data_IF_654906545537
#
_entry.id   IF_654906545537
#
_cell.length_a   1.000
_cell.length_b   1.000
_cell.length_c   1.000
_cell.angle_alpha   90.00
_cell.angle_beta   90.00
_cell.angle_gamma   90.00
#
_symmetry.space_group_name_H-M   'P 1'
#
loop_
_entity.id
_entity.type
_entity.pdbx_description
1 polymer ?
#
# COMPACT_ATOMS: atom_id res chain seq x y z
N UNK A 1 -15.60 52.58 25.93
CA UNK A 1 -14.93 52.83 24.53
C UNK A 1 -14.54 51.13 24.22
N UNK A 2 -14.63 50.52 23.51
CA UNK A 2 -13.99 49.05 22.83
C UNK A 2 -13.12 49.85 22.66
N UNK A 3 -11.63 49.05 22.36
CA UNK A 3 -10.03 48.38 21.71
C UNK A 3 -9.40 48.62 22.74
N UNK A 4 -8.52 47.63 22.65
CA UNK A 4 -7.72 47.10 21.22
C UNK A 4 -6.78 45.81 21.83
N UNK A 5 -7.54 45.27 20.68
CA UNK A 5 -6.65 43.47 19.98
C UNK A 5 -4.85 43.93 20.62
N UNK A 6 -4.33 42.78 20.87
CA UNK A 6 -2.85 42.54 20.73
C UNK A 6 -3.05 41.57 19.66
N UNK A 7 -3.15 41.78 18.47
CA UNK A 7 -3.11 40.64 17.17
C UNK A 7 -1.52 40.99 17.18
N UNK A 8 -1.33 39.37 16.80
CA UNK A 8 0.07 39.11 15.45
C UNK A 8 0.79 39.30 16.77
N UNK A 9 1.03 38.17 17.48
CA UNK A 9 2.51 37.49 17.44
C UNK A 9 2.30 35.83 16.97
N UNK A 10 3.40 36.02 15.57
CA UNK A 10 4.26 34.74 14.65
C UNK A 10 3.48 33.33 15.06
N UNK A 11 2.25 32.87 14.67
CA UNK A 11 2.24 31.39 14.51
C UNK A 11 3.06 30.43 13.32
N UNK A 12 4.02 31.10 12.90
CA UNK A 12 5.19 30.49 12.21
C UNK A 12 6.15 29.67 13.22
N UNK A 13 6.29 28.54 12.65
CA UNK A 13 7.28 27.52 13.30
C UNK A 13 8.46 27.17 11.59
N UNK A 14 9.33 28.25 12.38
CA UNK A 14 10.69 27.71 11.40
C UNK A 14 11.17 26.34 11.97
N UNK A 15 10.72 25.70 11.25
CA UNK A 15 12.09 24.14 11.44
C UNK A 15 13.00 24.34 10.71
N UNK A 16 14.08 24.56 11.16
CA UNK A 16 15.48 24.86 10.65
C UNK A 16 15.72 23.35 10.88
N UNK A 17 15.99 22.63 9.60
CA UNK A 17 16.97 21.50 9.64
C UNK A 17 18.44 21.77 8.77
N UNK A 18 19.27 21.97 9.49
CA UNK A 18 20.49 21.97 9.12
C UNK A 18 20.71 20.81 8.30
N UNK A 19 20.92 20.09 7.33
CA UNK A 19 21.67 19.38 6.82
C UNK A 19 21.82 19.55 5.05
N UNK A 20 23.21 19.92 4.87
CA UNK A 20 23.88 20.64 3.17
C UNK A 20 22.95 20.31 2.31
N UNK A 21 23.28 20.43 1.44
CA UNK A 21 22.90 20.53 -0.15
C UNK A 21 21.73 20.29 -0.89
N UNK A 22 21.42 21.79 -1.06
CA UNK A 22 20.51 22.03 -2.30
C UNK A 22 19.88 21.14 -2.78
N UNK A 23 18.22 21.22 -2.15
CA UNK A 23 17.04 21.14 -3.12
C UNK A 23 16.04 22.43 -3.09
N UNK A 24 15.19 22.72 -4.01
CA UNK A 24 14.34 23.95 -4.10
C UNK A 24 13.26 23.86 -3.08
N UNK A 25 13.17 24.85 -2.08
CA UNK A 25 12.09 25.00 -1.30
C UNK A 25 10.57 24.87 -2.22
N UNK A 26 10.22 24.01 -2.17
CA UNK A 26 8.41 24.13 -2.59
C UNK A 26 8.01 24.81 -0.31
N UNK A 27 7.71 25.64 -0.63
CA UNK A 27 6.76 26.35 0.36
C UNK A 27 5.63 25.97 0.29
N UNK A 28 5.05 24.63 0.69
CA UNK A 28 3.67 24.50 0.39
C UNK A 28 3.06 25.11 2.03
N UNK A 29 2.74 26.23 1.64
CA UNK A 29 1.41 27.06 2.85
C UNK A 29 0.58 25.98 2.61
N UNK A 30 0.19 25.16 3.11
CA UNK A 30 -1.22 24.75 3.32
C UNK A 30 -1.79 25.02 4.33
N UNK A 31 -3.07 25.53 4.75
CA UNK A 31 -4.02 25.98 5.83
C UNK A 31 -3.86 24.73 6.76
N UNK A 32 -3.52 24.88 8.07
CA UNK A 32 -3.83 24.03 9.04
C UNK A 32 -5.78 23.34 8.97
N UNK A 33 -6.42 24.08 8.99
CA UNK A 33 -7.76 24.10 9.32
C UNK A 33 -8.87 23.38 8.54
N UNK A 34 -8.57 23.20 6.98
CA UNK A 34 -9.30 22.89 5.66
C UNK A 34 -8.77 21.41 5.80
N UNK A 35 -7.59 20.84 6.38
CA UNK A 35 -6.77 19.70 5.98
C UNK A 35 -7.41 18.36 6.80
N UNK A 36 -8.43 18.45 7.61
CA UNK A 36 -8.74 17.81 9.03
C UNK A 36 -9.51 16.66 8.65
N UNK A 37 -10.79 16.79 8.10
CA UNK A 37 -11.61 15.84 7.61
C UNK A 37 -11.67 15.07 6.43
N UNK A 38 -10.55 15.47 5.67
CA UNK A 38 -10.29 14.85 4.17
C UNK A 38 -8.56 14.07 4.89
N UNK A 39 -7.77 14.65 5.57
CA UNK A 39 -6.89 13.70 6.65
C UNK A 39 -7.41 12.42 7.48
N UNK A 40 -7.85 12.67 7.99
CA UNK A 40 -8.68 11.88 9.08
C UNK A 40 -9.30 10.71 7.86
N UNK A 41 -9.88 11.28 6.78
CA UNK A 41 -10.62 10.18 6.10
C UNK A 41 -10.01 9.33 5.19
N UNK A 42 -8.68 9.81 4.60
CA UNK A 42 -7.96 9.29 4.55
C UNK A 42 -6.78 8.42 5.35
N UNK A 43 -6.59 8.41 6.32
CA UNK A 43 -6.16 7.61 8.03
C UNK A 43 -7.37 6.32 8.44
N UNK A 44 -8.47 6.95 8.28
CA UNK A 44 -9.82 5.49 8.60
C UNK A 44 -9.54 4.89 7.51
N UNK A 45 -9.70 5.10 5.57
CA UNK A 45 -9.22 4.54 4.50
C UNK A 45 -8.53 3.60 4.50
N UNK A 46 -6.98 4.31 5.01
CA UNK A 46 -5.80 3.24 5.11
C UNK A 46 -5.76 2.51 6.42
N UNK A 47 -6.49 2.64 7.18
CA UNK A 47 -6.46 2.11 8.52
C UNK A 47 -7.26 0.61 8.04
N UNK A 48 -8.37 1.00 7.59
CA UNK A 48 -9.95 -0.39 6.73
C UNK A 48 -8.57 -0.85 6.26
N UNK A 49 -8.04 -0.50 4.94
CA UNK A 49 -7.13 -1.20 4.35
C UNK A 49 -5.51 -1.91 4.94
N UNK A 50 -5.39 -1.55 6.05
CA UNK A 50 -4.42 -2.18 6.85
C UNK A 50 -4.87 -3.64 7.71
N UNK A 51 -6.16 -3.11 8.47
CA UNK A 51 -7.05 -4.41 8.69
C UNK A 51 -7.25 -5.17 7.73
N UNK A 52 -7.82 -5.04 6.43
CA UNK A 52 -7.80 -6.21 5.46
C UNK A 52 -6.47 -6.61 5.14
N UNK A 53 -5.84 -6.00 4.79
CA UNK A 53 -4.48 -6.38 4.71
C UNK A 53 -3.88 -7.58 5.54
N UNK A 54 -4.34 -7.53 7.25
CA UNK A 54 -3.74 -7.98 8.42
C UNK A 54 -4.44 -9.17 8.09
N UNK A 55 -5.87 -9.29 7.61
CA UNK A 55 -6.75 -10.77 7.28
C UNK A 55 -6.17 -11.53 6.24
N UNK A 56 -5.45 -10.86 4.77
CA UNK A 56 -5.12 -11.67 3.62
C UNK A 56 -3.14 -11.94 4.44
N UNK A 57 -2.70 -10.88 5.19
CA UNK A 57 -1.57 -11.03 5.24
C UNK A 57 -1.08 -10.88 7.26
N UNK A 58 -1.43 -12.07 7.76
CA UNK A 58 -1.50 -12.27 9.31
C UNK A 58 -0.54 -11.83 9.58
N UNK A 59 -0.12 -11.08 11.36
CA UNK A 59 0.56 -9.86 11.64
C UNK A 59 2.07 -10.94 11.97
N UNK A 60 2.92 -10.17 10.47
CA UNK A 60 4.58 -10.70 10.74
C UNK A 60 4.68 -11.28 9.49
N UNK A 61 4.16 -10.57 8.33
CA UNK A 61 4.22 -10.49 7.07
C UNK A 61 5.07 -9.27 6.74
N UNK A 62 6.40 -10.30 6.49
CA UNK A 62 7.96 -9.30 6.03
C UNK A 62 7.30 -8.26 5.07
N UNK A 63 7.86 -6.70 4.87
CA UNK A 63 7.44 -6.54 3.48
C UNK A 63 7.72 -6.84 2.48
N UNK A 64 9.12 -7.87 2.40
CA UNK A 64 9.08 -8.52 1.36
C UNK A 64 8.16 -9.69 1.36
N UNK A 65 7.53 -10.28 1.82
CA UNK A 65 6.27 -11.02 1.32
C UNK A 65 4.98 -10.50 0.97
N UNK A 66 5.14 -9.35 1.15
CA UNK A 66 3.76 -8.23 0.83
C UNK A 66 4.50 -8.21 -0.43
N UNK A 67 5.39 -7.57 -1.10
CA UNK A 67 6.09 -7.60 -2.34
C UNK A 67 6.33 -8.70 -2.92
N UNK A 68 6.39 -9.82 -2.79
CA UNK A 68 5.96 -11.46 -3.33
C UNK A 68 5.00 -11.23 -4.00
N UNK A 69 3.49 -11.40 -3.06
CA UNK A 69 2.25 -11.30 -3.22
C UNK A 69 1.50 -10.14 -4.17
N UNK A 70 2.10 -9.21 -4.43
CA UNK A 70 1.91 -7.91 -4.96
C UNK A 70 2.24 -8.12 -6.68
N UNK A 71 3.63 -8.98 -6.51
CA UNK A 71 4.00 -9.20 -7.68
C UNK A 71 3.77 -10.23 -8.51
N UNK A 72 3.46 -11.63 -7.35
CA UNK A 72 2.65 -12.64 -8.08
C UNK A 72 1.13 -12.09 -8.49
N UNK A 73 -0.09 -11.32 -7.89
CA UNK A 73 -0.79 -10.68 -8.35
C UNK A 73 -1.19 -9.97 -9.74
N UNK A 74 0.42 -9.14 -9.11
CA UNK A 74 0.04 -8.29 -10.71
C UNK A 74 0.48 -9.17 -12.19
N UNK A 75 1.18 -10.05 -12.17
CA UNK A 75 2.03 -11.26 -13.06
C UNK A 75 0.72 -11.46 -13.76
N UNK A 76 0.26 -12.40 -12.85
CA UNK A 76 -0.76 -13.33 -13.21
C UNK A 76 -2.16 -12.35 -13.86
N UNK A 77 -2.56 -11.23 -13.36
CA UNK A 77 -3.28 -10.05 -14.29
C UNK A 77 -2.56 -9.94 -15.33
N UNK A 78 -1.31 -9.72 -16.01
CA UNK A 78 -0.81 -9.44 -17.30
C UNK A 78 -0.33 -10.35 -17.73
N UNK A 79 -1.10 -12.11 -17.46
CA UNK A 79 -0.59 -12.79 -18.22
C UNK A 79 0.78 -13.39 -18.51
N UNK A 80 1.89 -13.09 -17.81
CA UNK A 80 2.75 -13.04 -17.45
C UNK A 80 3.66 -14.12 -16.60
N UNK A 81 4.25 -15.23 -17.21
CA UNK A 81 4.87 -15.90 -16.80
C UNK A 81 6.11 -15.62 -15.55
N UNK A 82 5.88 -16.01 -14.05
CA UNK A 82 6.96 -16.05 -12.73
C UNK A 82 7.84 -17.17 -12.43
N UNK A 83 8.49 -16.72 -12.51
CA UNK A 83 9.91 -17.63 -12.24
C UNK A 83 10.16 -17.18 -11.03
N UNK A 84 10.52 -18.01 -10.04
CA UNK A 84 11.66 -17.57 -8.65
C UNK A 84 12.43 -16.84 -9.07
N UNK A 85 13.51 -17.03 -10.31
CA UNK A 85 14.07 -15.98 -10.51
C UNK A 85 13.91 -14.49 -10.70
N UNK A 86 12.78 -14.52 -11.66
CA UNK A 86 12.24 -13.53 -11.94
C UNK A 86 11.19 -12.58 -11.16
N UNK A 87 10.93 -13.49 -10.12
CA UNK A 87 10.28 -13.01 -9.02
C UNK A 87 11.35 -12.30 -7.66
N UNK A 88 12.17 -12.67 -7.72
CA UNK A 88 13.52 -12.34 -6.72
C UNK A 88 13.92 -11.07 -7.50
N UNK A 89 14.45 -10.78 -8.12
CA UNK A 89 14.75 -9.91 -9.24
C UNK A 89 13.71 -8.67 -8.94
N UNK A 90 12.39 -9.04 -9.26
CA UNK A 90 11.66 -8.19 -9.44
C UNK A 90 11.09 -7.15 -8.21
N UNK A 91 11.36 -7.87 -6.87
CA UNK A 91 10.72 -7.35 -5.29
C UNK A 91 12.21 -7.14 -5.05
N UNK A 92 13.38 -7.35 -5.17
CA UNK A 92 14.94 -6.76 -5.14
C UNK A 92 14.79 -7.84 -3.73
N UNK A 93 14.81 -9.02 -3.55
CA UNK A 93 15.52 -9.50 -2.61
C UNK A 93 16.20 -10.52 -2.43
N UNK A 94 16.84 -11.56 -1.72
CA UNK A 94 17.62 -12.63 -1.43
C UNK A 94 17.16 -13.79 -2.30
N UNK A 95 17.46 -14.42 -3.38
CA UNK A 95 16.76 -15.52 -3.80
C UNK A 95 16.22 -16.56 -2.67
N UNK A 96 16.87 -16.89 -1.32
CA UNK A 96 16.48 -17.62 -0.12
C UNK A 96 15.46 -17.74 0.67
N UNK A 97 15.78 -15.95 0.83
CA UNK A 97 14.59 -15.05 1.27
C UNK A 97 12.94 -15.40 0.95
N UNK A 98 13.25 -14.84 -0.59
CA UNK A 98 12.35 -15.33 -1.75
C UNK A 98 11.78 -16.84 -1.50
N UNK A 99 12.74 -17.72 -1.88
CA UNK A 99 12.22 -19.24 -1.43
C UNK A 99 11.55 -19.23 -0.42
N UNK A 100 11.71 -18.92 1.34
CA UNK A 100 11.21 -18.49 2.12
C UNK A 100 9.83 -18.02 2.38
N UNK A 101 9.49 -17.30 1.74
CA UNK A 101 8.55 -16.63 1.63
C UNK A 101 7.45 -17.35 0.69
N UNK A 102 7.76 -18.02 -0.30
CA UNK A 102 7.12 -19.37 -0.97
C UNK A 102 6.93 -20.06 -0.92
N UNK A 103 7.41 -20.99 -0.27
CA UNK A 103 7.50 -21.97 0.71
C UNK A 103 5.85 -21.86 2.07
N UNK A 104 5.85 -20.46 2.44
CA UNK A 104 4.81 -20.23 3.84
C UNK A 104 3.50 -20.37 2.78
N UNK A 105 4.06 -19.04 1.69
CA UNK A 105 2.52 -19.49 0.75
C UNK A 105 1.66 -20.39 0.04
N UNK A 106 2.74 -21.27 -0.50
CA UNK A 106 2.23 -22.72 -1.00
C UNK A 106 1.82 -23.22 0.77
N UNK A 107 2.33 -23.89 1.60
CA UNK A 107 2.08 -24.48 3.08
C UNK A 107 0.15 -23.74 3.00
N UNK A 108 0.19 -22.22 2.94
CA UNK A 108 -0.99 -21.53 3.19
C UNK A 108 -1.96 -22.26 2.00
N UNK A 109 -1.49 -22.47 1.09
CA UNK A 109 -2.46 -22.53 0.16
C UNK A 109 -2.78 -21.44 -0.85
N UNK A 110 -1.56 -20.29 -0.52
CA UNK A 110 -1.90 -19.31 -1.37
C UNK A 110 -1.08 -19.13 -3.04
N UNK A 111 -0.33 -20.01 -3.02
CA UNK A 111 0.71 -20.08 -4.08
C UNK A 111 0.78 -21.42 -4.69
N UNK A 112 0.26 -21.12 -5.83
CA UNK A 112 0.75 -22.60 -7.04
C UNK A 112 1.82 -22.93 -7.60
N UNK A 113 2.28 -23.52 -7.80
CA UNK A 113 3.42 -24.14 -8.57
C UNK A 113 3.35 -24.89 -9.14
N UNK A 114 3.75 -24.57 -10.74
CA UNK A 114 3.16 -25.37 -12.07
C UNK A 114 4.91 -25.57 -12.70
N UNK A 115 4.70 -27.01 -13.53
CA UNK A 115 5.47 -27.04 -14.41
C UNK A 115 5.90 -25.78 -15.63
N UNK A 116 6.62 -25.20 -15.86
CA UNK A 116 6.98 -23.98 -17.06
C UNK A 116 6.33 -24.55 -18.11
N UNK A 117 5.46 -23.31 -18.89
CA UNK A 117 4.70 -24.29 -20.07
C UNK A 117 5.69 -23.93 -21.48
N UNK A 118 7.29 -23.39 -21.09
CA UNK A 118 7.64 -22.80 -22.31
C UNK A 118 9.21 -23.99 -21.89
N UNK A 119 9.83 -24.51 -20.65
CA UNK A 119 10.57 -25.23 -19.88
C UNK A 119 10.11 -26.47 -18.90
N UNK A 120 9.62 -27.33 -19.52
CA UNK A 120 9.11 -28.49 -18.29
C UNK A 120 10.34 -28.18 -17.23
N UNK A 121 11.16 -28.29 -17.20
CA UNK A 121 12.66 -28.24 -16.21
C UNK A 121 12.26 -26.57 -15.31
N UNK A 122 11.59 -26.15 -15.65
CA UNK A 122 11.27 -24.81 -14.51
C UNK A 122 10.07 -24.65 -13.93
N UNK A 123 10.04 -23.86 -12.78
CA UNK A 123 9.13 -24.05 -12.10
C UNK A 123 8.38 -22.30 -12.50
N UNK A 124 6.93 -22.35 -12.85
CA UNK A 124 6.18 -21.18 -12.99
C UNK A 124 5.24 -21.28 -11.39
N UNK A 125 5.26 -19.73 -10.87
CA UNK A 125 4.23 -20.05 -9.67
C UNK A 125 3.51 -18.45 -10.16
N UNK A 126 1.63 -19.03 -9.59
CA UNK A 126 0.72 -18.52 -10.40
C UNK A 126 -0.02 -18.28 -8.39
N UNK A 127 -0.64 -17.14 -8.31
CA UNK A 127 -1.86 -16.59 -7.39
C UNK A 127 -2.28 -18.04 -7.08
N UNK A 128 -3.30 -18.80 -6.06
CA UNK A 128 -4.23 -19.44 -6.03
C UNK A 128 -5.06 -18.77 -6.32
N UNK A 129 -6.44 -19.40 -6.11
CA UNK A 129 -8.24 -18.76 -6.16
C UNK A 129 -7.85 -18.22 -5.33
N UNK A 130 -7.86 -18.83 -3.67
CA UNK A 130 -8.07 -18.19 -2.56
C UNK A 130 -7.06 -16.71 -2.27
N UNK A 131 -6.07 -16.68 -2.63
CA UNK A 131 -4.87 -15.05 -2.65
C UNK A 131 -6.09 -14.44 -3.70
N UNK A 132 -6.37 -15.53 -5.06
CA UNK A 132 -7.45 -13.79 -5.58
C UNK A 132 -8.10 -13.13 -5.06
N UNK A 133 -9.10 -14.22 -5.06
CA UNK A 133 -10.41 -13.83 -4.08
C UNK A 133 -9.77 -12.99 -2.74
N UNK A 134 -9.13 -13.07 -1.88
CA UNK A 134 -8.83 -12.10 -1.02
C UNK A 134 -8.25 -10.50 -1.36
N UNK A 135 -7.96 -10.71 -2.53
CA UNK A 135 -7.39 -9.74 -3.04
C UNK A 135 -8.58 -8.99 -3.64
N UNK A 136 -9.11 -9.11 -4.00
CA UNK A 136 -10.78 -8.66 -4.69
C UNK A 136 -11.31 -8.49 -3.88
N UNK A 137 -11.97 -9.19 -2.80
CA UNK A 137 -12.43 -8.43 -1.25
C UNK A 137 -11.42 -6.85 -0.42
N UNK A 138 -10.56 -6.71 -0.27
CA UNK A 138 -9.65 -5.89 -0.58
C UNK A 138 -9.62 -4.68 -1.38
N UNK A 139 -9.78 -4.84 -2.91
CA UNK A 139 -10.18 -3.97 -3.43
C UNK A 139 -11.37 -3.29 -3.43
N UNK A 140 -12.60 -4.24 -3.53
CA UNK A 140 -14.02 -3.38 -3.00
C UNK A 140 -13.85 -2.87 -1.86
N UNK A 141 -13.55 -3.27 -0.65
CA UNK A 141 -13.52 -2.17 0.91
C UNK A 141 -12.81 -1.04 0.39
N UNK A 142 -11.46 -1.35 -0.68
CA UNK A 142 -10.86 -0.15 -0.52
C UNK A 142 -11.51 1.12 -1.44
N UNK A 143 -13.10 0.18 -2.72
CA UNK A 143 -13.12 1.42 -3.51
C UNK A 143 -14.34 1.94 -2.74
N UNK A 144 -14.95 0.81 -1.76
CA UNK A 144 -16.20 1.05 -0.99
C UNK A 144 -15.55 2.72 0.18
N UNK A 145 -14.40 2.36 0.28
CA UNK A 145 -14.06 3.54 1.22
C UNK A 145 -13.89 4.75 0.70
N UNK A 146 -13.04 4.70 -0.48
CA UNK A 146 -13.26 5.80 -1.28
C UNK A 146 -14.59 6.46 -1.80
N UNK A 147 -15.59 5.80 -1.52
CA UNK A 147 -16.38 5.97 -2.96
C UNK A 147 -17.13 6.61 -1.54
N UNK A 148 -17.62 6.18 -0.34
CA UNK A 148 -18.40 6.59 0.68
C UNK A 148 -17.98 7.71 1.62
N UNK A 149 -16.55 7.92 1.29
CA UNK A 149 -15.76 9.16 1.30
C UNK A 149 -16.10 11.02 0.16
N UNK A 150 -16.24 10.40 -0.41
CA UNK A 150 -17.06 10.97 -1.29
C UNK A 150 -18.43 11.51 -1.12
N UNK A 151 -19.31 10.57 -1.22
CA UNK A 151 -20.90 11.34 -0.66
C UNK A 151 -20.75 11.94 0.88
N UNK A 152 -19.98 11.78 2.05
CA UNK A 152 -20.21 12.69 2.84
C UNK A 152 -19.63 14.26 2.93
N UNK A 153 -18.51 14.09 1.54
CA UNK A 153 -18.29 15.60 1.21
C UNK A 153 -19.68 16.24 0.48
N UNK A 154 -20.66 15.77 -0.04
CA UNK A 154 -21.71 16.39 -0.75
C UNK A 154 -22.36 16.59 -0.17
N UNK A 155 -22.83 15.74 0.80
CA UNK A 155 -23.68 15.83 1.99
C UNK A 155 -23.67 17.42 3.00
N UNK A 156 -22.73 17.53 3.11
CA UNK A 156 -21.97 18.63 4.22
C UNK A 156 -21.98 19.76 3.18
N UNK A 157 -22.04 20.13 1.97
CA UNK A 157 -22.04 21.53 1.44
C UNK A 157 -23.50 22.08 0.53
N UNK A 158 -24.65 21.11 1.14
CA UNK A 158 -25.83 21.20 0.89
C UNK A 158 -26.48 21.80 1.73
#
# INVERSE_FOLDING_TARGET
MIHKDPSVRSNLVDLHLVTGDHLPMIDLLVPKEMLSTQRLSLLMAWRSVSDLEAELFPVGMSLLGRQIVWELVRAHWQDECLSVKSLTLAVGGSENGTRRHLQRLEQAGLLLIREGRRDRRSLELSPSPLLLEAIERLLDALESAIQGSKHREEVGRS
#
